data_IF_622224589670
#
_entry.id   IF_622224589670
#
_cell.length_a   1.000
_cell.length_b   1.000
_cell.length_c   1.000
_cell.angle_alpha   90.00
_cell.angle_beta   90.00
_cell.angle_gamma   90.00
#
_symmetry.space_group_name_H-M   'P 1'
#
loop_
_entity.id
_entity.type
_entity.pdbx_description
1 polymer ?
#
# COMPACT_ATOMS: atom_id res chain seq x y z
N UNK A 1 1.30 15.04 -20.53
CA UNK A 1 0.03 14.94 -20.65
C UNK A 1 -0.16 14.50 -19.32
N UNK A 2 -1.77 14.91 -18.54
CA UNK A 2 -1.80 14.40 -17.45
C UNK A 2 -2.68 13.15 -17.28
N UNK A 3 -2.36 12.55 -16.93
CA UNK A 3 -2.69 10.94 -17.24
C UNK A 3 -4.27 10.74 -16.15
N UNK A 4 -5.44 10.88 -16.73
CA UNK A 4 -7.24 11.22 -16.61
C UNK A 4 -6.70 9.18 -15.91
N UNK A 5 -6.55 9.55 -14.19
CA UNK A 5 -6.71 8.61 -13.29
C UNK A 5 -8.27 8.26 -13.07
N UNK A 6 -8.59 7.03 -13.53
CA UNK A 6 -10.11 7.03 -13.30
C UNK A 6 -10.49 6.31 -11.97
N UNK A 7 -11.30 6.56 -10.71
CA UNK A 7 -11.89 6.12 -9.96
C UNK A 7 -13.06 6.00 -9.46
N UNK A 8 -13.36 5.36 -8.95
CA UNK A 8 -14.68 5.06 -7.97
C UNK A 8 -14.50 5.62 -6.25
N UNK A 9 -15.74 6.06 -6.31
CA UNK A 9 -15.92 6.82 -4.83
C UNK A 9 -17.00 5.98 -4.31
N UNK A 10 -16.78 5.26 -2.73
CA UNK A 10 -17.91 5.09 -1.91
C UNK A 10 -18.26 5.49 -0.70
N UNK A 11 -19.26 5.56 -0.07
CA UNK A 11 -19.62 5.66 0.97
C UNK A 11 -20.57 4.54 1.95
N UNK A 12 -20.36 3.29 1.13
CA UNK A 12 -20.62 1.94 1.91
C UNK A 12 -19.72 0.89 1.63
N UNK A 13 -19.15 -0.16 2.56
CA UNK A 13 -19.92 -0.33 3.78
C UNK A 13 -19.35 1.16 4.42
N UNK A 14 -18.07 1.62 3.99
CA UNK A 14 -16.69 2.55 5.27
C UNK A 14 -16.91 3.49 3.29
N UNK A 15 -16.52 5.02 3.81
CA UNK A 15 -15.79 5.96 3.34
C UNK A 15 -14.54 5.53 2.38
N UNK A 16 -14.51 5.08 1.03
CA UNK A 16 -13.07 4.35 0.29
C UNK A 16 -13.28 5.17 -1.16
N UNK A 17 -12.02 5.79 -1.36
CA UNK A 17 -11.63 5.49 -2.87
C UNK A 17 -11.22 4.23 -3.60
N UNK A 18 -11.11 3.97 -4.79
CA UNK A 18 -10.43 3.37 -5.48
C UNK A 18 -10.05 3.98 -6.92
N UNK A 19 -8.58 3.63 -6.91
CA UNK A 19 -8.05 4.45 -8.38
C UNK A 19 -7.66 3.11 -9.33
N UNK A 20 -8.18 3.32 -10.54
CA UNK A 20 -7.67 2.08 -11.84
C UNK A 20 -6.33 3.05 -12.82
N UNK A 21 -5.34 2.07 -13.12
CA UNK A 21 -4.27 1.98 -13.36
C UNK A 21 -3.54 3.37 -12.90
N UNK A 22 -2.96 3.67 -11.62
CA UNK A 22 -2.91 4.80 -10.80
C UNK A 22 -1.74 5.51 -11.38
N UNK A 23 -0.88 4.33 -11.51
CA UNK A 23 0.95 4.54 -12.02
C UNK A 23 0.48 4.70 -13.60
N UNK A 24 1.76 5.75 -14.51
CA UNK A 24 1.84 5.33 -15.66
C UNK A 24 2.73 4.47 -16.06
N UNK A 25 3.27 3.78 -17.40
CA UNK A 25 4.33 2.76 -17.40
C UNK A 25 5.17 3.09 -17.14
N UNK A 26 5.97 4.85 -17.28
CA UNK A 26 7.35 4.86 -16.85
C UNK A 26 7.74 5.00 -14.92
N UNK A 27 6.50 5.28 -14.44
CA UNK A 27 6.27 5.32 -13.34
C UNK A 27 6.27 3.61 -12.56
N UNK A 28 5.52 2.64 -13.34
CA UNK A 28 5.47 1.32 -13.34
C UNK A 28 7.04 0.73 -13.33
N UNK A 29 7.38 0.89 -14.38
CA UNK A 29 9.13 0.70 -14.51
C UNK A 29 9.75 0.80 -13.74
N UNK A 30 9.71 1.94 -12.99
CA UNK A 30 10.54 2.69 -11.71
C UNK A 30 10.33 1.62 -10.62
N UNK A 31 8.66 1.58 -10.90
CA UNK A 31 8.18 1.00 -9.13
C UNK A 31 9.07 -0.53 -9.38
N UNK A 32 8.94 -0.85 -10.11
CA UNK A 32 9.21 -2.16 -10.96
C UNK A 32 10.93 -2.58 -10.56
N UNK A 33 11.74 -1.97 -11.24
CA UNK A 33 13.18 -1.88 -10.63
C UNK A 33 13.60 -1.69 -9.30
N UNK A 34 12.56 -1.18 -8.60
CA UNK A 34 13.62 -1.19 -7.16
C UNK A 34 12.51 -2.47 -6.49
N UNK A 35 11.10 -2.79 -6.96
CA UNK A 35 10.36 -3.89 -6.10
C UNK A 35 11.51 -5.11 -6.37
N UNK A 36 12.27 -5.59 -7.68
CA UNK A 36 12.84 -6.09 -8.30
C UNK A 36 13.86 -6.63 -7.29
N UNK A 37 14.56 -5.48 -6.48
CA UNK A 37 15.52 -5.16 -6.03
C UNK A 37 15.76 -5.37 -4.63
N UNK A 38 14.76 -5.44 -4.22
CA UNK A 38 14.18 -5.96 -2.68
C UNK A 38 13.61 -7.31 -2.59
N UNK A 39 13.05 -7.61 -3.86
CA UNK A 39 12.81 -9.34 -3.44
C UNK A 39 13.88 -10.34 -2.89
N UNK A 40 15.12 -9.85 -3.54
CA UNK A 40 16.51 -10.88 -3.61
C UNK A 40 16.46 -11.45 -2.06
N UNK A 41 16.88 -12.14 -1.71
CA UNK A 41 17.20 -12.47 -0.04
C UNK A 41 17.79 -11.45 0.71
N UNK A 42 17.52 -11.66 1.84
CA UNK A 42 18.13 -10.23 2.93
C UNK A 42 17.99 -9.15 2.52
N UNK A 43 16.82 -8.77 1.80
CA UNK A 43 16.37 -7.20 1.39
C UNK A 43 14.98 -7.20 1.92
N UNK A 44 14.28 -7.70 1.92
CA UNK A 44 13.18 -7.66 2.88
C UNK A 44 13.06 -8.96 4.15
N UNK A 45 12.93 -8.03 4.98
CA UNK A 45 12.56 -8.48 6.80
C UNK A 45 11.60 -9.21 7.29
N UNK A 46 11.63 -10.33 7.83
CA UNK A 46 10.56 -11.18 8.32
C UNK A 46 10.19 -10.43 9.12
N UNK A 47 8.50 -10.56 10.07
CA UNK A 47 7.72 -9.78 10.78
C UNK A 47 8.83 -9.49 12.30
N UNK A 48 9.36 -10.58 12.88
CA UNK A 48 9.98 -10.01 13.90
C UNK A 48 11.45 -8.67 13.67
N UNK A 49 11.78 -8.82 12.20
CA UNK A 49 12.46 -7.92 12.05
C UNK A 49 12.37 -6.08 11.47
N UNK A 50 11.47 -6.24 11.45
CA UNK A 50 10.75 -5.04 10.94
C UNK A 50 9.40 -4.15 12.04
N UNK A 51 9.32 -4.54 13.40
CA UNK A 51 8.35 -4.10 14.49
C UNK A 51 6.91 -4.51 13.81
N UNK A 52 6.66 -5.71 13.39
CA UNK A 52 5.23 -6.76 12.63
C UNK A 52 4.88 -7.12 14.17
N UNK A 53 3.76 -7.29 14.66
CA UNK A 53 2.99 -8.13 15.14
C UNK A 53 3.26 -9.52 14.85
N UNK A 54 4.06 -10.07 15.46
CA UNK A 54 4.00 -11.44 15.41
C UNK A 54 2.96 -12.18 15.33
N UNK A 55 2.75 -13.72 14.45
CA UNK A 55 1.72 -13.87 14.55
C UNK A 55 -0.05 -13.28 14.32
N UNK A 56 0.80 -11.85 13.40
CA UNK A 56 -0.56 -11.57 12.64
C UNK A 56 0.06 -11.81 11.00
N UNK A 57 1.10 -11.58 10.77
CA UNK A 57 1.72 -11.90 9.23
C UNK A 57 2.92 -12.35 9.45
N UNK A 58 3.04 -13.04 8.13
CA UNK A 58 4.14 -13.74 8.12
C UNK A 58 4.71 -13.32 6.48
N UNK A 59 3.83 -12.34 5.94
CA UNK A 59 4.70 -11.49 4.48
C UNK A 59 6.22 -11.04 5.23
N UNK A 60 6.44 -10.44 4.29
CA UNK A 60 7.88 -9.96 4.73
C UNK A 60 8.00 -8.48 3.98
N UNK A 61 8.30 -7.52 5.02
CA UNK A 61 7.80 -6.09 4.75
C UNK A 61 9.73 -5.41 4.83
N UNK A 62 9.33 -4.22 3.71
CA UNK A 62 10.70 -2.92 4.43
C UNK A 62 9.51 -1.89 4.45
N UNK A 63 10.46 -1.12 5.37
CA UNK A 63 9.71 0.60 5.70
C UNK A 63 10.64 1.17 5.54
N UNK A 64 10.41 1.88 3.74
CA UNK A 64 11.33 2.64 3.07
C UNK A 64 12.14 3.90 4.25
N UNK A 65 10.79 4.35 4.70
CA UNK A 65 11.82 5.90 5.43
C UNK A 65 12.79 5.60 7.01
N UNK A 66 12.69 3.97 6.90
CA UNK A 66 14.10 3.63 7.69
C UNK A 66 15.16 3.92 7.04
N UNK A 67 15.19 2.89 5.77
CA UNK A 67 16.22 2.84 4.31
C UNK A 67 16.61 4.10 4.17
N UNK A 68 15.34 5.10 3.23
CA UNK A 68 15.79 6.33 3.03
C UNK A 68 15.08 7.29 3.61
N UNK A 69 16.40 7.71 4.99
CA UNK A 69 15.68 9.11 5.83
C UNK A 69 15.15 10.34 4.90
N UNK A 70 14.37 11.00 5.27
CA UNK A 70 13.81 12.47 4.68
C UNK A 70 14.63 13.24 3.62
N UNK A 71 16.07 13.13 4.05
CA UNK A 71 17.45 13.77 3.59
C UNK A 71 17.66 12.71 2.29
N UNK A 72 17.44 11.57 1.95
CA UNK A 72 17.45 10.58 1.06
C UNK A 72 16.33 10.50 0.56
N UNK A 73 15.40 10.42 0.69
CA UNK A 73 13.90 9.90 0.06
C UNK A 73 14.00 9.92 -1.31
N UNK A 74 15.04 11.17 -2.22
CA UNK A 74 14.92 10.90 -3.76
C UNK A 74 16.09 10.06 -4.24
N UNK A 75 16.41 8.72 -3.17
CA UNK A 75 17.38 7.74 -3.70
C UNK A 75 16.14 6.25 -3.95
N UNK A 76 15.21 6.30 -3.41
CA UNK A 76 14.22 5.57 -3.67
C UNK A 76 13.32 6.08 -4.64
N UNK A 77 13.46 5.02 -6.25
CA UNK A 77 12.21 5.28 -7.29
C UNK A 77 10.84 5.18 -6.26
N UNK A 78 10.41 3.99 -5.83
CA UNK A 78 8.90 4.02 -4.71
C UNK A 78 8.51 5.16 -4.24
N UNK A 79 9.69 5.81 -3.33
CA UNK A 79 9.10 7.39 -2.28
C UNK A 79 9.13 8.06 -3.45
N UNK A 80 10.10 8.60 -4.36
CA UNK A 80 9.74 9.75 -5.59
C UNK A 80 8.08 9.29 -5.94
N UNK A 81 8.26 8.50 -6.68
CA UNK A 81 6.76 7.68 -7.75
C UNK A 81 5.64 8.00 -7.09
N UNK A 82 5.60 7.50 -6.05
CA UNK A 82 4.46 7.01 -5.12
C UNK A 82 4.17 8.67 -3.86
N UNK A 83 4.77 9.37 -4.21
CA UNK A 83 4.28 10.88 -3.80
C UNK A 83 3.34 11.34 -4.35
N UNK A 84 3.00 11.15 -5.62
CA UNK A 84 1.80 11.54 -6.40
C UNK A 84 0.30 11.33 -5.33
N UNK A 85 0.73 10.44 -4.31
CA UNK A 85 -0.74 9.58 -3.72
C UNK A 85 -1.02 11.03 -2.70
N UNK A 86 -0.52 12.27 -2.56
CA UNK A 86 -0.35 13.68 -2.01
C UNK A 86 -0.82 14.77 -3.03
N UNK A 87 -0.87 14.30 -4.13
CA UNK A 87 -1.23 15.16 -5.19
C UNK A 87 -2.90 15.91 -4.68
N UNK A 88 -3.19 17.34 -5.10
CA UNK A 88 -4.18 17.99 -4.55
C UNK A 88 -5.23 16.86 -5.46
N UNK A 89 -5.01 16.10 -7.09
CA UNK A 89 -6.08 15.86 -7.49
C UNK A 89 -6.66 14.40 -7.07
N UNK A 90 -5.46 13.81 -6.01
CA UNK A 90 -5.80 12.47 -5.50
C UNK A 90 -6.65 12.81 -3.80
N UNK A 91 -6.19 13.92 -3.54
CA UNK A 91 -6.05 14.09 -1.95
C UNK A 91 -7.99 14.80 -1.80
N UNK A 92 -8.02 15.57 -2.82
CA UNK A 92 -9.06 15.74 -2.57
C UNK A 92 -10.77 15.40 -2.94
N UNK A 93 -10.56 14.78 -3.73
CA UNK A 93 -11.73 13.64 -3.93
C UNK A 93 -11.95 12.94 -2.87
N UNK A 94 -10.81 12.37 -2.09
CA UNK A 94 -11.65 11.58 -0.79
C UNK A 94 -11.55 12.30 -0.18
N UNK A 95 -11.23 13.53 0.33
CA UNK A 95 -11.41 14.95 1.42
C UNK A 95 -13.00 14.79 1.68
N UNK A 96 -13.48 15.31 0.70
CA UNK A 96 -14.46 15.50 0.35
C UNK A 96 -16.04 14.44 0.72
N UNK A 97 -15.36 13.36 0.30
CA UNK A 97 -16.19 11.65 0.46
C UNK A 97 -17.15 11.84 1.55
N UNK A 98 -16.67 12.20 2.59
CA UNK A 98 -17.58 12.17 4.00
C UNK A 98 -16.47 13.18 4.89
N UNK A 99 -17.32 12.96 5.85
CA UNK A 99 -16.65 14.47 7.01
C UNK A 99 -15.27 13.75 7.87
N UNK A 100 -15.35 12.45 7.87
CA UNK A 100 -14.46 11.70 8.66
C UNK A 100 -13.36 11.76 7.64
N UNK A 101 -13.32 11.84 6.17
CA UNK A 101 -12.08 11.89 5.27
C UNK A 101 -11.77 13.54 5.22
N UNK A 102 -12.17 14.47 5.91
CA UNK A 102 -11.93 15.71 5.62
C UNK A 102 -10.46 16.10 6.01
N UNK A 103 -9.82 15.89 7.02
CA UNK A 103 -8.71 15.59 7.49
C UNK A 103 -7.13 15.07 6.03
N UNK A 104 -8.19 14.47 5.11
CA UNK A 104 -7.16 13.99 4.32
C UNK A 104 -6.18 14.88 3.41
N UNK A 105 -6.78 16.23 3.33
CA UNK A 105 -6.16 17.40 2.33
C UNK A 105 -5.59 18.22 3.48
N UNK A 106 -4.83 17.48 4.44
CA UNK A 106 -4.15 17.92 5.58
C UNK A 106 -2.73 17.23 6.02
N UNK A 107 -2.93 16.10 5.54
CA UNK A 107 -2.05 15.05 5.85
C UNK A 107 -0.79 15.25 4.83
N UNK A 108 0.37 15.72 5.14
CA UNK A 108 1.45 15.83 4.62
C UNK A 108 2.99 15.28 5.09
N UNK A 109 2.70 13.97 5.61
CA UNK A 109 3.69 13.07 6.34
C UNK A 109 2.68 11.62 6.16
N UNK A 110 3.73 10.72 5.57
CA UNK A 110 3.76 9.46 5.59
C UNK A 110 4.76 8.48 6.25
N UNK A 111 4.62 7.15 6.11
CA UNK A 111 5.47 6.20 6.25
C UNK A 111 4.94 4.94 5.08
N UNK A 112 6.19 4.62 4.66
CA UNK A 112 5.94 4.07 3.41
C UNK A 112 6.47 2.61 3.72
N UNK A 113 5.78 1.20 3.50
CA UNK A 113 5.68 0.10 3.84
C UNK A 113 5.76 -0.68 2.48
N UNK A 114 6.62 -1.38 1.97
CA UNK A 114 6.86 -2.59 0.90
C UNK A 114 6.54 -3.52 1.43
N UNK A 115 5.70 -4.46 1.12
CA UNK A 115 5.77 -5.75 1.75
C UNK A 115 4.93 -7.10 0.32
N UNK A 116 5.79 -7.99 0.65
CA UNK A 116 5.76 -9.28 -0.61
C UNK A 116 4.93 -10.25 0.08
N UNK A 117 3.90 -11.10 -0.38
CA UNK A 117 2.96 -12.12 -0.21
C UNK A 117 3.62 -13.34 -1.16
N UNK A 118 4.11 -14.48 -0.48
CA UNK A 118 4.08 -15.34 -1.15
C UNK A 118 3.15 -16.74 -0.67
N UNK A 119 2.97 -17.94 -1.03
CA UNK A 119 2.50 -18.79 -0.60
C UNK A 119 2.08 -19.02 0.71
N UNK A 120 0.62 -19.34 1.15
CA UNK A 120 0.58 -19.38 2.63
C UNK A 120 0.52 -17.69 3.53
N UNK A 121 1.28 -16.79 2.79
CA UNK A 121 1.11 -15.71 3.52
C UNK A 121 -0.23 -15.02 3.12
N UNK A 122 -0.56 -14.34 4.72
CA UNK A 122 -1.65 -13.97 5.06
C UNK A 122 -1.52 -12.06 6.16
N UNK A 123 -2.47 -11.62 6.70
CA UNK A 123 -2.11 -10.55 7.01
C UNK A 123 -3.60 -10.74 7.95
N UNK A 124 -3.77 -11.14 9.01
CA UNK A 124 -4.91 -10.81 10.26
C UNK A 124 -5.36 -9.81 10.57
N UNK A 125 -7.02 -9.68 10.17
CA UNK A 125 -7.71 -8.22 10.85
C UNK A 125 -7.31 -7.45 11.79
N UNK A 126 -6.47 -6.42 11.44
CA UNK A 126 -6.48 -5.10 12.23
C UNK A 126 -6.57 -4.33 12.21
N UNK A 127 -6.71 -2.54 12.68
CA UNK A 127 -6.70 -1.49 12.64
C UNK A 127 -5.39 -0.50 12.48
N UNK A 128 -5.05 0.20 11.84
CA UNK A 128 -3.82 1.10 12.11
C UNK A 128 -3.66 2.18 12.91
N UNK A 129 -4.46 2.39 13.95
CA UNK A 129 -5.39 3.52 14.69
C UNK A 129 -4.00 4.76 14.92
N UNK A 130 -3.15 4.58 14.86
CA UNK A 130 -2.02 5.65 15.22
C UNK A 130 -1.62 6.54 13.62
N UNK A 131 -2.69 6.76 12.86
CA UNK A 131 -2.51 7.12 11.49
C UNK A 131 -3.71 7.76 11.34
N UNK A 132 -4.15 8.40 10.48
CA UNK A 132 -5.75 9.03 9.76
C UNK A 132 -6.12 8.14 8.44
N UNK A 133 -5.09 8.17 7.67
CA UNK A 133 -5.70 7.16 6.63
C UNK A 133 -4.44 6.11 6.54
N UNK A 134 -4.94 5.49 5.52
CA UNK A 134 -4.22 4.64 4.38
C UNK A 134 -4.34 4.60 2.83
N UNK A 135 -3.38 4.17 2.04
CA UNK A 135 -3.39 4.48 0.84
C UNK A 135 -2.61 2.92 0.24
N UNK A 136 -3.10 1.60 -0.23
CA UNK A 136 -2.19 0.69 -0.47
C UNK A 136 -2.55 0.56 -2.29
N UNK A 137 -1.27 0.46 -2.67
CA UNK A 137 -1.08 0.05 -4.15
C UNK A 137 -0.51 -1.45 -4.55
N UNK A 138 -0.95 -2.07 -5.26
CA UNK A 138 -0.80 -3.26 -5.38
C UNK A 138 -0.19 -3.69 -7.03
N UNK A 139 0.94 -4.82 -6.94
CA UNK A 139 1.29 -4.84 -7.72
C UNK A 139 1.62 -6.39 -7.77
N UNK A 140 1.75 -6.91 -8.96
CA UNK A 140 1.83 -8.17 -9.38
C UNK A 140 2.57 -8.52 -10.38
N UNK A 141 3.28 -9.59 -11.09
CA UNK A 141 3.58 -10.17 -12.45
C UNK A 141 2.85 -10.83 -13.39
N UNK A 142 2.52 -10.05 -14.45
CA UNK A 142 1.51 -10.34 -15.69
C UNK A 142 2.63 -11.52 -16.26
N UNK A 143 1.46 -12.92 -16.48
CA UNK A 143 0.08 -13.44 -16.11
C UNK A 143 -0.02 -13.40 -14.55
N UNK A 144 -0.82 -12.96 -13.90
CA UNK A 144 -1.28 -13.31 -12.07
C UNK A 144 -1.01 -15.10 -12.25
N UNK A 145 0.07 -15.35 -10.90
CA UNK A 145 0.54 -16.80 -10.85
C UNK A 145 0.09 -16.77 -9.16
N UNK A 146 -0.58 -16.44 -8.88
CA UNK A 146 -1.21 -16.72 -7.47
C UNK A 146 -2.92 -16.40 -7.26
N UNK A 147 -3.96 -17.36 -6.56
CA UNK A 147 -5.05 -16.48 -6.45
C UNK A 147 -5.51 -16.24 -4.83
N UNK A 148 -6.28 -15.41 -4.54
CA UNK A 148 -6.13 -14.84 -2.91
C UNK A 148 -5.17 -13.47 -2.72
N UNK A 149 -4.85 -13.30 -1.70
CA UNK A 149 -4.28 -12.20 -1.47
C UNK A 149 -4.96 -10.75 -2.02
N UNK A 150 -6.16 -10.89 -1.56
CA UNK A 150 -7.17 -9.84 -1.61
C UNK A 150 -7.24 -8.87 -0.14
N UNK A 151 -7.78 -7.56 0.08
CA UNK A 151 -7.83 -6.85 1.26
C UNK A 151 -9.14 -7.66 1.54
N UNK A 152 -9.44 -7.89 2.45
CA UNK A 152 -10.52 -8.26 3.45
C UNK A 152 -11.34 -7.64 4.51
N UNK A 153 -11.80 -7.12 4.88
CA UNK A 153 -12.51 -6.45 5.78
C UNK A 153 -13.85 -6.95 6.77
N UNK A 154 -13.48 -8.19 7.44
CA UNK A 154 -14.50 -9.27 7.98
C UNK A 154 -15.74 -8.46 8.66
N UNK A 155 -15.38 -7.54 9.61
CA UNK A 155 -16.70 -6.33 9.65
C UNK A 155 -17.99 -6.07 9.03
N UNK A 156 -17.69 -5.79 7.63
CA UNK A 156 -17.94 -5.30 6.92
C UNK A 156 -18.72 -6.53 5.57
N UNK A 157 -18.46 -7.52 5.64
CA UNK A 157 -18.46 -8.98 4.69
C UNK A 157 -18.27 -8.44 3.30
N UNK A 158 -17.17 -7.70 3.72
CA UNK A 158 -16.33 -6.78 1.87
C UNK A 158 -15.49 -7.19 1.72
N UNK A 159 -14.80 -7.57 0.70
CA UNK A 159 -13.84 -7.79 -0.18
C UNK A 159 -13.37 -6.81 -1.13
N UNK A 160 -11.89 -6.36 -1.20
CA UNK A 160 -11.40 -5.58 -2.35
C UNK A 160 -10.46 -6.55 -2.92
N UNK A 161 -10.93 -6.53 -4.71
CA UNK A 161 -9.65 -7.39 -5.09
C UNK A 161 -8.43 -6.71 -5.86
N UNK A 162 -7.36 -6.90 -4.98
CA UNK A 162 -6.38 -6.09 -5.45
C UNK A 162 -5.51 -6.65 -6.46
N UNK A 163 -6.41 -5.73 -7.63
CA UNK A 163 -6.21 -5.86 -9.17
C UNK A 163 -4.46 -4.85 -9.28
N UNK A 164 -3.82 -5.61 -10.35
CA UNK A 164 -2.34 -4.77 -10.63
C UNK A 164 -2.61 -3.43 -11.28
N UNK A 165 -1.77 -2.65 -10.57
CA UNK A 165 -2.01 -1.08 -10.49
C UNK A 165 -2.74 0.10 -9.80
N UNK A 166 -3.96 -0.77 -9.09
CA UNK A 166 -4.93 -0.13 -8.58
C UNK A 166 -4.40 0.09 -7.34
N UNK A 167 -5.13 1.33 -6.04
CA UNK A 167 -4.60 2.22 -5.39
C UNK A 167 -6.55 2.24 -4.78
N UNK A 168 -6.04 1.82 -3.41
CA UNK A 168 -7.24 2.39 -2.01
C UNK A 168 -6.75 3.06 -1.36
N UNK A 169 -7.84 4.24 -0.96
CA UNK A 169 -7.48 4.87 -0.13
C UNK A 169 -8.64 5.15 1.13
N UNK A 170 -8.62 5.10 2.03
CA UNK A 170 -9.68 4.62 3.37
C UNK A 170 -9.33 5.13 4.68
N UNK A 171 -10.11 5.12 5.59
CA UNK A 171 -9.94 5.90 7.00
C UNK A 171 -8.90 4.47 7.70
N UNK A 172 -7.81 4.59 8.13
CA UNK A 172 -7.34 3.77 9.61
C UNK A 172 -7.97 2.93 10.74
N UNK A 173 -8.64 3.53 10.85
CA UNK A 173 -9.59 2.51 11.76
C UNK A 173 -10.30 1.79 11.13
N UNK A 174 -10.78 2.05 9.75
CA UNK A 174 -11.37 0.07 9.16
C UNK A 174 -10.65 -0.75 9.56
N UNK A 175 -11.02 -1.60 10.38
CA UNK A 175 -10.95 -3.10 10.20
C UNK A 175 -10.55 -3.70 8.79
N UNK A 176 -9.68 -4.30 8.78
CA UNK A 176 -9.09 -4.65 7.34
C UNK A 176 -7.90 -6.05 7.58
N UNK A 177 -7.79 -7.28 6.52
CA UNK A 177 -6.88 -7.94 6.33
C UNK A 177 -6.28 -8.41 5.40
N UNK A 178 -5.58 -9.00 5.13
CA UNK A 178 -5.09 -9.88 3.92
C UNK A 178 -5.43 -11.33 3.75
N UNK A 179 -6.47 -11.67 2.81
CA UNK A 179 -6.78 -13.47 2.83
C UNK A 179 -5.26 -14.26 2.23
N UNK A 180 -5.02 -15.40 2.64
CA UNK A 180 -4.80 -16.11 2.61
C UNK A 180 -3.82 -16.01 0.64
N UNK A 181 -2.76 -15.83 0.59
CA UNK A 181 -2.26 -15.88 -1.20
C UNK A 181 -1.72 -17.54 -1.12
N UNK A 182 -2.21 -18.34 -2.36
CA UNK A 182 -2.05 -19.25 -2.92
C UNK A 182 -0.73 -18.96 -3.78
N UNK A 183 -0.53 -19.81 -4.10
CA UNK A 183 1.04 -19.38 -5.45
C UNK A 183 1.75 -21.11 -5.24
N UNK A 184 1.45 -21.83 -6.62
CA UNK A 184 2.23 -22.88 -6.87
C UNK A 184 4.35 -23.22 -6.77
N UNK A 185 4.33 -22.10 -6.88
CA UNK A 185 5.86 -21.82 -6.88
C UNK A 185 5.82 -22.05 -5.59
N UNK A 186 7.58 -22.72 -5.30
CA UNK A 186 8.32 -22.93 -4.08
C UNK A 186 9.66 -22.24 -4.02
N UNK A 187 9.71 -20.89 -5.04
CA UNK A 187 10.77 -20.05 -4.48
C UNK A 187 10.34 -18.78 -3.99
N UNK A 188 10.16 -18.74 -2.64
CA UNK A 188 9.93 -17.38 -2.11
C UNK A 188 9.87 -16.09 -2.96
N UNK A 189 11.02 -16.00 -3.38
CA UNK A 189 12.34 -15.24 -4.00
C UNK A 189 12.31 -14.85 -5.72
N UNK A 190 10.78 -15.61 -6.38
CA UNK A 190 11.36 -15.49 -7.46
C UNK A 190 10.20 -13.91 -8.15
N UNK A 191 9.41 -13.10 -6.87
CA UNK A 191 8.95 -12.39 -7.54
C UNK A 191 7.76 -12.45 -8.02
N UNK A 192 7.22 -13.81 -8.03
CA UNK A 192 5.69 -14.45 -8.84
C UNK A 192 4.57 -13.91 -7.83
N UNK A 193 5.16 -13.22 -6.75
CA UNK A 193 3.70 -13.56 -5.50
C UNK A 193 3.27 -11.73 -5.50
N UNK A 194 2.18 -11.20 -4.53
CA UNK A 194 1.56 -10.08 -4.15
C UNK A 194 2.62 -9.17 -3.84
N UNK A 195 2.57 -8.29 -4.22
CA UNK A 195 3.34 -6.82 -3.54
C UNK A 195 2.09 -5.61 -3.11
N UNK A 196 2.64 -5.42 -2.05
CA UNK A 196 1.54 -3.97 -1.79
C UNK A 196 2.67 -2.76 -1.24
N UNK A 197 2.17 -1.45 -1.63
CA UNK A 197 3.24 -0.77 -1.48
C UNK A 197 1.98 0.12 -0.34
N UNK A 198 2.26 0.25 0.89
CA UNK A 198 1.43 0.81 1.60
C UNK A 198 1.55 2.08 2.19
N UNK A 199 0.74 3.35 1.98
CA UNK A 199 1.61 4.69 2.95
C UNK A 199 0.18 4.91 3.92
N UNK A 200 0.82 5.13 5.15
CA UNK A 200 0.52 5.53 6.54
C UNK A 200 0.60 6.90 6.96
N UNK A 201 -1.18 7.44 6.55
CA UNK A 201 -1.16 9.09 6.34
C UNK A 201 -0.76 9.73 7.93
N UNK A 202 -0.64 10.62 7.95
CA UNK A 202 -0.49 11.59 9.52
C UNK A 202 -0.49 13.14 8.78
N UNK A 203 -0.83 14.22 9.83
CA UNK A 203 -0.42 15.55 10.13
C UNK A 203 0.31 15.74 11.14
N UNK A 204 1.51 16.51 9.95
CA UNK A 204 2.85 16.51 11.23
C UNK A 204 2.57 18.24 11.41
N UNK A 205 2.73 18.76 12.33
CA UNK A 205 2.57 20.05 12.60
C UNK A 205 4.54 20.79 11.77
N UNK A 206 4.37 21.49 11.23
CA UNK A 206 5.24 22.15 10.76
C UNK A 206 5.79 22.60 11.90
N UNK A 207 7.33 22.30 12.11
CA UNK A 207 8.80 22.43 12.86
C UNK A 207 8.36 24.09 12.62
N UNK A 208 8.42 24.94 14.13
CA UNK A 208 8.56 26.12 13.96
C UNK A 208 10.38 26.36 13.27
N UNK A 209 10.40 26.48 12.42
CA UNK A 209 12.02 27.09 12.42
C UNK A 209 12.27 28.52 12.66
#
# INVERSE_FOLDING_TARGET
MTQNISADAFLNPFPHIIFHDFYDDRELELIWEELNFYTKPNKLFDVEDYNGVVGYTNAKALQLDLVYPTKYRTLSNILQVTRKVFDKQILEPFSNLSDCCSQAKYCNWDVTKVRYYHNNDEYKPHTDRLFHFLAFSYFYRQPKKFSGGNLIFPKYDYEFTCDHNSLIMMPSWVEHGVDKVTIDDSDYFDGLGRYAITHFFSCKEKSKS
#
